data_IF_107075468561
#
_entry.id   IF_107075468561
#
_cell.length_a   1.000
_cell.length_b   1.000
_cell.length_c   1.000
_cell.angle_alpha   90.00
_cell.angle_beta   90.00
_cell.angle_gamma   90.00
#
_symmetry.space_group_name_H-M   'P 1'
#
loop_
_entity.id
_entity.type
_entity.pdbx_description
1 polymer ?
#
# COMPACT_ATOMS: atom_id res chain seq x y z
N UNK A 1 44.65 7.38 2.08
CA UNK A 1 43.06 7.97 1.80
C UNK A 1 41.80 6.94 1.93
N UNK A 2 41.59 6.78 2.64
CA UNK A 2 40.35 6.02 3.23
C UNK A 2 38.78 6.34 2.98
N UNK A 3 38.61 5.79 1.84
CA UNK A 3 36.86 5.47 1.01
C UNK A 3 36.04 5.14 1.85
N UNK A 4 35.53 5.85 2.69
CA UNK A 4 34.08 5.29 3.72
C UNK A 4 33.08 5.16 2.42
N UNK A 5 32.62 3.85 2.02
CA UNK A 5 31.59 4.16 1.02
C UNK A 5 30.67 3.99 2.43
N UNK A 6 29.74 4.92 2.55
CA UNK A 6 28.75 4.82 3.01
C UNK A 6 27.48 3.90 2.48
N UNK A 7 27.43 2.73 2.64
CA UNK A 7 26.48 1.77 2.92
C UNK A 7 24.70 2.27 2.60
N UNK A 8 24.51 3.32 2.98
CA UNK A 8 22.85 3.59 2.64
C UNK A 8 22.85 4.79 1.53
N UNK A 9 23.96 5.17 1.08
CA UNK A 9 23.68 6.30 -0.03
C UNK A 9 24.06 5.47 -1.52
N UNK A 10 23.79 4.29 -1.37
CA UNK A 10 23.16 2.99 -2.50
C UNK A 10 21.66 3.61 -2.67
N UNK A 11 21.01 5.43 -3.42
CA UNK A 11 19.94 4.84 -3.74
C UNK A 11 19.49 3.85 -4.57
N UNK A 12 18.85 3.32 -3.80
CA UNK A 12 17.90 2.09 -4.81
C UNK A 12 16.93 2.94 -5.38
N UNK A 13 17.39 2.41 -6.98
CA UNK A 13 16.69 3.21 -8.11
C UNK A 13 16.05 2.07 -8.39
N UNK A 14 14.66 1.83 -8.17
CA UNK A 14 14.16 0.59 -8.59
C UNK A 14 13.77 1.12 -10.31
N UNK A 15 13.69 -0.43 -10.74
CA UNK A 15 13.72 -0.18 -11.72
C UNK A 15 12.51 0.50 -12.44
N UNK A 16 12.32 1.68 -13.80
CA UNK A 16 12.04 1.49 -14.28
C UNK A 16 10.49 0.43 -15.25
N UNK A 17 9.54 0.08 -14.54
CA UNK A 17 8.38 -1.15 -14.97
C UNK A 17 7.50 -0.35 -16.27
N UNK A 18 7.99 -0.93 -17.44
CA UNK A 18 7.06 -0.57 -18.24
C UNK A 18 5.53 -0.62 -18.26
N UNK A 19 4.56 -0.10 -18.17
CA UNK A 19 3.45 -0.02 -17.98
C UNK A 19 3.19 -0.66 -16.19
N UNK A 20 3.77 0.14 -15.52
CA UNK A 20 3.44 0.12 -14.37
C UNK A 20 2.33 0.86 -13.81
N UNK A 21 0.80 -0.01 -13.18
CA UNK A 21 0.21 0.65 -12.85
C UNK A 21 -0.20 1.73 -11.66
N UNK A 22 0.14 1.18 -10.46
CA UNK A 22 0.07 1.80 -9.16
C UNK A 22 1.73 1.15 -8.16
N UNK A 23 2.20 2.16 -7.56
CA UNK A 23 3.21 1.63 -6.24
C UNK A 23 2.74 2.22 -5.31
N UNK A 24 3.21 1.48 -4.06
CA UNK A 24 2.62 1.97 -2.50
C UNK A 24 4.04 1.39 -2.08
N UNK A 25 5.08 2.20 -1.19
CA UNK A 25 5.86 1.85 -0.40
C UNK A 25 5.16 2.56 1.16
N UNK A 26 5.72 2.11 1.81
CA UNK A 26 5.43 2.22 3.53
C UNK A 26 6.41 3.22 4.40
N UNK A 27 7.33 3.22 3.41
CA UNK A 27 8.67 4.46 4.00
C UNK A 27 8.43 5.28 3.18
N UNK A 28 7.71 5.56 2.35
CA UNK A 28 7.55 6.83 1.24
C UNK A 28 5.76 7.36 1.05
N UNK A 29 5.91 8.81 0.57
CA UNK A 29 4.58 9.08 0.00
C UNK A 29 2.89 8.79 1.37
N UNK A 30 3.77 8.49 2.43
CA UNK A 30 2.49 8.22 3.52
C UNK A 30 2.17 9.36 4.69
N UNK A 31 0.82 9.86 4.61
CA UNK A 31 0.14 11.05 4.96
C UNK A 31 -0.61 10.44 6.31
N UNK A 32 -0.21 10.66 7.63
CA UNK A 32 -0.98 10.39 8.55
C UNK A 32 -0.99 11.49 9.65
N UNK A 33 -1.46 11.49 11.18
CA UNK A 33 -1.44 12.17 11.45
C UNK A 33 -0.68 12.17 13.21
N UNK A 34 -0.82 12.95 14.09
CA UNK A 34 0.04 12.51 15.20
C UNK A 34 -0.22 11.44 15.75
N UNK A 35 -1.27 10.56 15.88
CA UNK A 35 -1.36 9.41 16.06
C UNK A 35 -1.13 8.43 15.42
N UNK A 36 -0.42 8.41 14.32
CA UNK A 36 0.13 7.83 13.30
C UNK A 36 -0.92 6.80 12.28
N UNK A 37 -2.32 7.48 12.34
CA UNK A 37 -3.17 7.45 11.35
C UNK A 37 -2.80 7.41 10.31
N UNK A 38 -3.09 6.53 9.14
CA UNK A 38 -2.92 6.99 8.16
C UNK A 38 -3.99 6.81 6.82
N UNK A 39 -4.17 8.57 6.62
CA UNK A 39 -4.95 9.04 6.16
C UNK A 39 -5.15 8.91 4.06
N UNK A 40 -3.83 9.11 3.79
CA UNK A 40 -3.06 8.83 2.48
C UNK A 40 -2.51 7.59 2.43
N UNK A 41 -1.69 7.33 1.11
CA UNK A 41 -0.77 5.84 0.67
C UNK A 41 -0.51 6.38 -0.79
N UNK A 42 0.27 7.26 -0.94
CA UNK A 42 0.85 8.02 -2.37
C UNK A 42 1.13 7.11 -3.39
N UNK A 43 0.38 7.16 -4.55
CA UNK A 43 1.35 6.01 -5.94
C UNK A 43 1.96 6.65 -6.05
N UNK A 44 3.28 5.63 -5.84
CA UNK A 44 4.99 6.32 -6.63
C UNK A 44 5.12 5.53 -7.81
N UNK A 45 4.17 5.23 -8.72
CA UNK A 45 4.20 5.14 -10.12
C UNK A 45 4.44 6.14 -11.11
N UNK A 46 3.89 7.69 -10.84
CA UNK A 46 3.96 8.25 -10.96
C UNK A 46 2.36 8.57 -11.99
N UNK A 47 1.49 7.85 -11.58
CA UNK A 47 0.17 7.46 -11.90
C UNK A 47 -0.61 8.30 -11.27
N UNK A 48 -0.53 8.92 -10.16
CA UNK A 48 -1.53 9.78 -9.33
C UNK A 48 -2.66 8.71 -8.42
N UNK A 49 -2.30 7.44 -8.30
CA UNK A 49 -3.49 6.51 -8.02
C UNK A 49 -3.07 6.20 -6.49
N UNK A 50 -3.32 7.61 -5.71
CA UNK A 50 -3.27 7.58 -4.17
C UNK A 50 -4.76 6.78 -3.99
N UNK A 51 -4.36 5.56 -2.60
CA UNK A 51 -5.20 5.12 -1.72
C UNK A 51 -5.63 6.35 -0.18
N UNK A 52 -6.52 6.18 0.11
CA UNK A 52 -7.40 6.98 1.15
C UNK A 52 -8.13 6.53 1.79
N UNK A 53 -8.38 6.70 2.96
CA UNK A 53 -9.34 6.84 4.05
C UNK A 53 -9.54 8.07 4.81
N UNK A 54 -10.76 8.86 4.68
CA UNK A 54 -11.00 10.23 5.06
C UNK A 54 -11.42 9.81 6.58
N UNK A 55 -12.23 8.71 7.43
CA UNK A 55 -12.49 8.10 8.22
C UNK A 55 -11.78 7.76 9.24
N UNK A 56 -11.08 8.70 10.71
CA UNK A 56 -10.23 8.41 11.33
C UNK A 56 -10.15 6.48 11.80
N UNK A 57 -11.55 6.50 12.14
CA UNK A 57 -11.66 5.07 12.80
C UNK A 57 -11.27 3.90 12.00
N UNK A 58 -11.44 4.05 10.82
CA UNK A 58 -11.12 3.08 9.58
C UNK A 58 -9.07 3.57 8.49
N UNK A 59 -8.40 4.01 9.51
CA UNK A 59 -7.32 4.30 9.20
C UNK A 59 -6.63 3.43 9.76
N UNK A 60 -5.81 2.70 8.98
CA UNK A 60 -4.53 1.75 9.75
C UNK A 60 -3.19 2.77 10.23
N UNK A 61 -2.91 2.23 10.92
CA UNK A 61 -1.46 2.44 11.83
C UNK A 61 -0.15 2.31 10.85
N UNK A 62 0.48 3.60 10.45
CA UNK A 62 2.32 3.70 9.95
C UNK A 62 3.25 3.42 11.55
N UNK A 63 3.50 2.42 11.48
CA UNK A 63 5.08 1.91 12.27
C UNK A 63 6.00 1.92 11.85
N UNK A 64 6.53 2.52 12.23
CA UNK A 64 8.47 2.33 12.07
C UNK A 64 8.53 1.63 12.31
N UNK A 65 9.43 0.87 12.00
CA UNK A 65 10.80 -0.11 11.44
C UNK A 65 9.87 -1.42 11.73
N UNK A 66 8.84 -1.17 11.14
CA UNK A 66 7.71 -2.59 11.79
C UNK A 66 8.15 -4.07 10.97
N UNK A 67 8.92 -4.28 9.67
CA UNK A 67 9.54 -5.50 9.11
C UNK A 67 11.11 -5.13 9.12
N UNK A 68 12.05 -6.16 9.60
CA UNK A 68 13.73 -5.79 9.03
C UNK A 68 14.06 -4.81 8.98
N UNK A 69 13.34 -3.31 10.28
CA UNK A 69 13.51 -2.01 10.28
C UNK A 69 12.83 -1.35 9.24
N UNK A 70 12.25 -1.83 8.45
CA UNK A 70 11.00 -0.69 7.32
C UNK A 70 10.53 -0.32 8.17
N UNK A 71 9.35 0.86 7.20
CA UNK A 71 8.31 1.33 8.04
C UNK A 71 7.28 -0.04 7.43
N UNK A 72 6.24 0.03 7.87
CA UNK A 72 5.26 -0.79 7.69
C UNK A 72 3.69 0.19 8.08
N UNK A 73 2.60 -0.58 7.34
CA UNK A 73 1.46 0.48 7.50
C UNK A 73 0.54 -1.24 8.17
N UNK A 74 -0.10 -0.93 8.96
CA UNK A 74 -0.91 -2.02 10.18
C UNK A 74 -1.94 -2.30 9.89
N UNK A 75 -2.91 -2.61 9.00
CA UNK A 75 -4.20 -3.27 9.64
C UNK A 75 -4.93 -4.08 10.70
N UNK A 76 -5.81 -3.07 11.45
CA UNK A 76 -6.03 -4.01 12.42
C UNK A 76 -7.01 -5.24 12.42
N UNK A 77 -7.09 -5.52 11.34
CA UNK A 77 -7.92 -6.75 10.92
C UNK A 77 -9.55 -7.08 10.88
N UNK A 78 -9.93 -5.81 11.64
CA UNK A 78 -11.42 -5.35 11.84
C UNK A 78 -11.98 -4.56 10.89
N UNK A 79 -11.49 -3.36 10.49
CA UNK A 79 -12.49 -2.52 9.93
C UNK A 79 -11.03 -1.50 9.20
N UNK A 80 -10.37 -1.18 9.43
CA UNK A 80 -9.02 -0.93 8.75
C UNK A 80 -9.12 -0.84 7.38
N UNK A 81 -8.83 0.29 6.76
CA UNK A 81 -9.25 0.12 5.19
C UNK A 81 -8.42 1.45 4.23
N UNK A 82 -7.60 1.21 3.19
CA UNK A 82 -7.62 2.08 2.27
C UNK A 82 -7.76 1.62 0.71
N UNK A 83 -8.42 2.65 0.61
CA UNK A 83 -9.17 2.58 -1.24
C UNK A 83 -9.05 3.81 -2.16
N UNK A 84 -8.98 3.54 -3.65
CA UNK A 84 -9.08 4.55 -4.08
C UNK A 84 -10.20 3.99 -5.06
N UNK A 85 -10.88 5.48 -5.29
CA UNK A 85 -12.57 5.34 -5.35
C UNK A 85 -12.68 4.96 -7.21
N UNK A 86 -11.92 4.88 -8.02
CA UNK A 86 -12.10 4.62 -9.64
C UNK A 86 -10.69 4.46 -10.07
N UNK A 87 -10.86 3.25 -10.60
CA UNK A 87 -10.06 2.27 -11.47
C UNK A 87 -10.17 1.91 -12.63
N UNK A 88 -9.51 1.78 -13.83
CA UNK A 88 -9.80 1.26 -14.79
C UNK A 88 -8.97 1.21 -15.60
N UNK A 89 -9.03 -0.67 -15.17
CA UNK A 89 -7.54 -1.27 -15.95
C UNK A 89 -8.34 -2.52 -16.69
N UNK A 90 -7.84 -2.95 -17.82
CA UNK A 90 -7.94 -4.20 -18.36
C UNK A 90 -7.06 -5.43 -18.14
N UNK A 91 -7.60 -6.32 -17.82
CA UNK A 91 -6.77 -7.35 -17.85
C UNK A 91 -5.91 -7.66 -18.64
N UNK A 92 -4.53 -8.40 -18.61
CA UNK A 92 -4.37 -9.49 -17.67
C UNK A 92 -3.74 -8.44 -16.55
N UNK A 93 -3.78 -8.55 -15.18
CA UNK A 93 -3.09 -7.86 -14.26
C UNK A 93 -2.22 -8.58 -13.34
N UNK A 94 -1.16 -7.77 -13.02
CA UNK A 94 -0.19 -8.38 -12.31
C UNK A 94 0.53 -7.85 -10.74
N UNK A 95 0.02 -8.27 -9.52
CA UNK A 95 0.01 -7.58 -8.47
C UNK A 95 1.16 -8.33 -7.44
N UNK A 96 2.06 -7.93 -6.90
CA UNK A 96 3.42 -7.99 -6.05
C UNK A 96 2.77 -7.22 -4.96
N UNK A 97 2.89 -8.42 -3.80
CA UNK A 97 2.68 -7.68 -2.46
C UNK A 97 3.97 -8.20 -1.30
N UNK A 98 5.02 -7.34 0.08
CA UNK A 98 5.10 -7.85 0.45
C UNK A 98 4.72 -7.56 1.62
N UNK A 99 4.14 -8.30 2.78
CA UNK A 99 3.36 -8.33 4.09
C UNK A 99 3.99 -9.51 4.95
N UNK A 100 3.44 -9.59 6.06
CA UNK A 100 3.71 -10.18 7.41
C UNK A 100 1.62 -10.37 7.73
N UNK A 101 1.44 -11.65 7.93
CA UNK A 101 0.15 -11.73 8.73
C UNK A 101 0.42 -12.20 10.26
N UNK A 102 -0.31 -11.56 11.03
CA UNK A 102 0.17 -11.61 12.87
C UNK A 102 -0.40 -12.70 13.43
N UNK A 103 -1.55 -13.01 12.78
CA UNK A 103 -2.61 -14.28 12.91
C UNK A 103 -3.16 -15.00 12.26
N UNK A 104 -3.58 -16.12 12.00
CA UNK A 104 -4.41 -17.25 11.35
C UNK A 104 -5.70 -16.86 12.13
N UNK A 105 -6.34 -15.80 11.59
CA UNK A 105 -7.58 -16.26 11.93
C UNK A 105 -8.60 -16.20 10.18
N UNK A 106 -9.76 -16.33 10.37
CA UNK A 106 -10.47 -16.92 9.26
C UNK A 106 -10.45 -15.59 8.28
N UNK A 107 -10.16 -16.34 7.01
CA UNK A 107 -10.01 -15.30 5.26
C UNK A 107 -10.17 -14.47 5.62
N UNK A 108 -9.39 -13.27 5.72
CA UNK A 108 -9.43 -12.04 5.27
C UNK A 108 -8.83 -11.45 4.43
N UNK A 109 -9.71 -10.23 3.36
CA UNK A 109 -8.91 -10.25 2.33
C UNK A 109 -8.13 -8.54 2.60
N UNK A 110 -6.55 -9.67 2.15
CA UNK A 110 -5.54 -8.61 2.13
C UNK A 110 -5.87 -7.20 0.91
N UNK A 111 -6.13 -7.91 -0.44
CA UNK A 111 -6.34 -7.23 -1.04
C UNK A 111 -7.70 -7.36 -1.94
N UNK A 112 -8.80 -6.30 -2.93
CA UNK A 112 -9.87 -6.88 -3.26
C UNK A 112 -10.10 -5.77 -3.85
N UNK A 113 -9.98 -6.62 -5.46
CA UNK A 113 -10.15 -6.16 -6.19
C UNK A 113 -11.92 -6.09 -6.89
N UNK A 114 -13.15 -5.14 -6.86
CA UNK A 114 -13.98 -4.67 -7.60
C UNK A 114 -14.35 -4.67 -8.76
N UNK A 115 -14.49 -5.48 -9.50
CA UNK A 115 -15.01 -4.95 -11.03
C UNK A 115 -16.60 -4.29 -10.84
N UNK A 116 -16.48 -3.23 -11.53
CA UNK A 116 -18.09 -2.53 -11.81
C UNK A 116 -19.21 -3.22 -11.98
N UNK A 117 -20.47 -3.40 -11.79
CA UNK A 117 -21.25 -4.50 -11.93
C UNK A 117 -21.81 -4.97 -13.28
N UNK A 118 -21.02 -4.54 -14.32
CA UNK A 118 -21.58 -4.56 -15.75
C UNK A 118 -20.41 -4.07 -16.80
N UNK A 119 -19.07 -3.98 -16.11
CA UNK A 119 -17.54 -3.74 -17.29
C UNK A 119 -16.55 -4.65 -16.74
N UNK A 120 -15.82 -4.98 -17.70
CA UNK A 120 -14.47 -6.22 -17.93
C UNK A 120 -13.43 -5.35 -17.02
N UNK A 121 -13.33 -4.49 -16.78
CA UNK A 121 -12.49 -3.55 -15.84
C UNK A 121 -12.70 -3.52 -14.02
N UNK A 122 -11.58 -3.63 -13.47
CA UNK A 122 -12.14 -3.18 -12.35
C UNK A 122 -12.36 -1.74 -11.81
N UNK A 123 -13.08 -1.58 -10.71
CA UNK A 123 -13.40 -0.19 -9.99
C UNK A 123 -12.72 0.53 -9.34
N UNK A 124 -12.34 -0.64 -8.32
CA UNK A 124 -11.36 -0.39 -6.99
C UNK A 124 -10.55 -1.29 -6.03
N UNK A 125 -9.73 -0.60 -6.18
CA UNK A 125 -8.90 -1.36 -5.08
C UNK A 125 -8.82 -1.06 -3.61
N UNK A 126 -8.72 -2.12 -2.84
CA UNK A 126 -9.08 -2.03 -1.00
C UNK A 126 -7.80 -2.90 -0.63
N UNK A 127 -7.29 -2.12 0.20
CA UNK A 127 -5.83 -2.71 1.16
C UNK A 127 -7.42 -3.00 2.29
N UNK A 128 -7.70 -3.93 3.33
CA UNK A 128 -8.04 -4.23 4.60
C UNK A 128 -8.10 -5.89 4.71
N UNK A 129 -7.60 -5.64 5.87
CA UNK A 129 -7.37 -6.91 6.76
C UNK A 129 -8.83 -7.11 7.54
N UNK A 130 -9.97 -8.32 7.41
CA UNK A 130 -10.85 -7.75 8.13
C UNK A 130 -10.71 -9.62 8.71
N UNK A 131 -11.31 -9.46 9.73
CA UNK A 131 -11.34 -10.75 10.48
C UNK A 131 -12.75 -11.48 10.59
#
# INVERSE_FOLDING_TARGET
MSFIINPYQFGITFPTIAGLYARYRADLGVTKDGSDKVSQWDDQSGNARHLAMATAAYQPLWVASGINSLNTINFDGTDDTLSIASLSQAQPIHIFMVFVQDTWADLNALMVLRPPLKTPYFDRIFMAVKR
#
